data_IF_906341778706
#
_entry.id   IF_906341778706
#
_cell.length_a   1.000
_cell.length_b   1.000
_cell.length_c   1.000
_cell.angle_alpha   90.00
_cell.angle_beta   90.00
_cell.angle_gamma   90.00
#
_symmetry.space_group_name_H-M   'P 1'
#
loop_
_entity.id
_entity.type
_entity.pdbx_description
1 polymer ?
#
# COMPACT_ATOMS: atom_id res chain seq x y z
N UNK A 1 4.32 -12.21 1.89
CA UNK A 1 3.85 -11.78 0.11
C UNK A 1 4.63 -12.02 -0.41
N UNK A 2 4.66 -12.62 -1.64
CA UNK A 2 5.57 -13.54 -2.34
C UNK A 2 5.76 -12.79 -4.02
N UNK A 3 5.77 -11.86 -3.88
CA UNK A 3 5.82 -11.05 -4.86
C UNK A 3 7.08 -10.39 -5.65
N UNK A 4 7.58 -10.45 -6.52
CA UNK A 4 9.59 -10.32 -6.56
C UNK A 4 9.19 -7.97 -6.14
N UNK A 5 10.28 -8.04 -5.68
CA UNK A 5 10.47 -6.56 -5.86
C UNK A 5 10.24 -5.88 -6.91
N UNK A 6 10.14 -6.07 -8.27
CA UNK A 6 9.84 -5.69 -9.43
C UNK A 6 8.26 -5.47 -9.76
N UNK A 7 7.57 -6.64 -9.46
CA UNK A 7 6.16 -6.61 -9.04
C UNK A 7 5.59 -5.84 -7.96
N UNK A 8 6.64 -5.80 -7.01
CA UNK A 8 5.99 -5.01 -6.06
C UNK A 8 5.83 -3.60 -6.27
N UNK A 9 7.11 -3.26 -6.16
CA UNK A 9 7.40 -1.76 -6.82
C UNK A 9 6.52 -1.22 -7.71
N UNK A 10 6.08 -1.73 -9.16
CA UNK A 10 5.30 -1.43 -9.89
C UNK A 10 3.76 -1.25 -9.19
N UNK A 11 2.97 -2.49 -8.30
CA UNK A 11 1.88 -2.35 -7.91
C UNK A 11 1.90 -0.30 -7.01
N UNK A 12 2.75 -0.36 -6.31
CA UNK A 12 3.53 1.26 -5.26
C UNK A 12 2.90 1.96 -6.58
N UNK A 13 3.67 2.21 -7.46
CA UNK A 13 3.53 3.08 -8.33
C UNK A 13 2.35 3.28 -9.15
N UNK A 14 1.75 2.36 -9.34
CA UNK A 14 -0.11 2.36 -9.32
C UNK A 14 -0.39 2.53 -8.46
N UNK A 15 -0.34 2.84 -7.72
CA UNK A 15 -1.47 3.21 -6.78
C UNK A 15 -2.49 1.88 -5.86
N UNK A 16 -1.68 0.71 -6.49
CA UNK A 16 -2.36 -0.30 -6.12
C UNK A 16 -2.09 -1.07 -4.30
N UNK A 17 -0.75 -1.18 -4.44
CA UNK A 17 0.04 -0.89 -2.89
C UNK A 17 0.43 0.61 -2.43
N UNK A 18 -0.01 0.95 -1.16
CA UNK A 18 0.62 1.93 -0.28
C UNK A 18 2.19 2.19 -0.67
N UNK A 19 2.45 3.92 -0.91
CA UNK A 19 3.57 4.17 -0.63
C UNK A 19 4.27 3.76 0.66
N UNK A 20 6.17 3.39 0.76
CA UNK A 20 6.42 3.78 2.18
C UNK A 20 6.00 5.12 2.58
N UNK A 21 6.17 4.93 4.16
CA UNK A 21 6.53 6.23 4.87
C UNK A 21 8.06 6.35 5.29
N UNK A 22 8.27 7.56 5.15
CA UNK A 22 10.09 7.92 5.57
C UNK A 22 9.71 8.06 7.30
N UNK A 23 10.80 7.55 8.02
CA UNK A 23 10.88 7.21 9.55
C UNK A 23 12.14 8.30 9.68
N UNK A 24 12.24 9.02 11.00
CA UNK A 24 13.07 9.76 11.21
C UNK A 24 14.22 10.04 11.47
N UNK A 25 14.80 8.68 10.75
CA UNK A 25 16.62 8.43 10.42
C UNK A 25 16.43 7.97 8.73
N UNK A 26 15.40 8.77 8.53
CA UNK A 26 15.73 9.35 6.89
C UNK A 26 15.14 7.78 5.91
N UNK A 27 15.29 6.19 6.35
CA UNK A 27 14.86 5.06 6.20
C UNK A 27 13.26 5.36 5.74
N UNK A 28 12.77 4.74 4.47
CA UNK A 28 11.93 4.39 3.81
C UNK A 28 11.28 2.68 4.14
N UNK A 29 10.09 2.84 5.14
CA UNK A 29 9.15 1.86 5.52
C UNK A 29 7.72 1.12 5.03
N UNK A 30 7.84 0.06 5.05
CA UNK A 30 5.95 0.00 5.07
C UNK A 30 5.21 -0.45 5.90
N UNK A 31 4.40 0.12 6.01
CA UNK A 31 3.25 -0.52 7.15
C UNK A 31 2.99 -1.80 6.88
N UNK A 32 3.35 -2.68 7.60
CA UNK A 32 3.03 -4.18 7.57
C UNK A 32 1.07 -4.02 7.62
N UNK A 33 1.26 -3.58 8.14
CA UNK A 33 -0.72 -3.67 8.60
C UNK A 33 -1.33 -3.70 7.41
N UNK A 34 -1.06 -2.46 6.43
CA UNK A 34 -1.90 -1.75 5.72
C UNK A 34 -1.67 -2.96 4.38
N UNK A 35 -0.55 -3.44 4.46
CA UNK A 35 -0.36 -4.52 2.87
C UNK A 35 -0.99 -5.62 3.69
N UNK A 36 -0.91 -6.28 4.70
CA UNK A 36 -1.68 -7.56 5.44
C UNK A 36 -3.80 -6.79 5.05
N UNK A 37 -4.15 -5.85 5.64
CA UNK A 37 -5.34 -5.36 4.89
C UNK A 37 -5.38 -5.34 3.64
N UNK A 38 -4.76 -5.06 2.86
CA UNK A 38 -5.32 -5.44 1.56
C UNK A 38 -5.37 -6.54 0.80
N UNK A 39 -4.35 -7.75 1.48
CA UNK A 39 -3.94 -8.72 0.85
C UNK A 39 -5.13 -9.75 1.20
N UNK A 40 -5.90 -9.35 2.27
CA UNK A 40 -7.17 -10.24 3.42
C UNK A 40 -8.29 -8.72 3.05
N UNK A 41 -8.31 -8.22 1.84
CA UNK A 41 -9.74 -7.81 1.72
C UNK A 41 -10.34 -6.93 2.76
N UNK A 42 -9.51 -6.84 3.93
CA UNK A 42 -10.05 -6.23 4.88
C UNK A 42 -9.87 -4.91 4.61
N UNK A 43 -9.00 -3.99 4.26
CA UNK A 43 -8.81 -2.44 4.00
C UNK A 43 -10.10 -1.79 3.54
N UNK A 44 -9.95 -0.73 4.48
CA UNK A 44 -11.71 0.09 4.35
C UNK A 44 -10.92 0.87 2.58
N UNK A 45 -12.05 0.33 1.54
CA UNK A 45 -12.54 0.94 0.49
C UNK A 45 -12.82 2.42 0.52
N UNK A 46 -11.68 3.34 0.38
CA UNK A 46 -12.10 4.50 -0.01
C UNK A 46 -13.52 4.83 -0.36
N UNK A 47 -14.05 5.54 0.99
CA UNK A 47 -15.84 5.53 0.31
C UNK A 47 -15.23 6.68 -0.94
N UNK A 48 -16.03 6.14 -2.00
CA UNK A 48 -15.99 7.19 -3.22
C UNK A 48 -17.40 7.44 -2.98
N UNK A 49 -17.21 8.44 -2.52
CA UNK A 49 -18.74 9.63 -2.25
C UNK A 49 -18.15 10.66 -3.65
N UNK A 50 -18.95 9.71 -4.82
CA UNK A 50 -19.44 10.65 -6.05
C UNK A 50 -20.59 10.98 -5.53
N UNK A 51 -20.68 12.27 -5.46
CA UNK A 51 -21.51 13.22 -5.44
C UNK A 51 -21.88 13.43 -7.02
N UNK A 52 -23.13 13.20 -7.44
CA UNK A 52 -23.56 13.29 -8.53
C UNK A 52 -24.52 14.18 -9.23
#
# INVERSE_FOLDING_TARGET
>A
MDLSVTKFRNLVRRGALPGPVRLADGVERWRADDLRAILSGTAARPSEDFEL
#
